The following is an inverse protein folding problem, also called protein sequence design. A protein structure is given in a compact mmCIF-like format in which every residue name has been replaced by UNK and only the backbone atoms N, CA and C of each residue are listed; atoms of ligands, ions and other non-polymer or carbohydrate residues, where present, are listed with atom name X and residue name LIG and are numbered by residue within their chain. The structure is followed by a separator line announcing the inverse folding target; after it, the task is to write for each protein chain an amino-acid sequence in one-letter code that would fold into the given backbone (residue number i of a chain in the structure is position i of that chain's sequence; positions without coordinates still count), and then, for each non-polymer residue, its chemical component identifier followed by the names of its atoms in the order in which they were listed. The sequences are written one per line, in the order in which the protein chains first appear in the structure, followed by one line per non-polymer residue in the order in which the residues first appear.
data_IF_254245863807
#
_entry.id   IF_254245863807
#
_cell.length_a   1.000
_cell.length_b   1.000
_cell.length_c   1.000
_cell.angle_alpha   90.00
_cell.angle_beta   90.00
_cell.angle_gamma   90.00
#
_symmetry.space_group_name_H-M   'P 1'
#
loop_
_entity.id
_entity.type
_entity.pdbx_description
1 polymer ?
#
# COMPACT_ATOMS: atom_id res chain seq x y z
N UNK A 1 5.93 -14.17 -20.81
CA UNK A 1 4.66 -13.71 -20.09
C UNK A 1 3.90 -12.54 -20.76
N UNK A 2 2.71 -12.36 -21.23
CA UNK A 2 2.75 -11.08 -22.68
C UNK A 2 2.02 -9.81 -22.11
N UNK A 3 2.02 -9.04 -21.81
CA UNK A 3 1.32 -8.20 -21.16
C UNK A 3 -0.15 -7.97 -21.95
N UNK A 4 -1.27 -8.13 -22.36
CA UNK A 4 -2.17 -8.03 -23.23
C UNK A 4 -2.75 -6.93 -22.88
N UNK A 5 -3.37 -6.34 -21.68
CA UNK A 5 -3.57 -5.03 -21.44
C UNK A 5 -2.65 -4.10 -21.14
N UNK A 6 -2.06 -3.46 -21.85
CA UNK A 6 -1.12 -2.51 -21.49
C UNK A 6 -1.22 -1.27 -20.80
N UNK A 7 -2.61 -0.50 -20.84
CA UNK A 7 -3.37 0.30 -20.30
C UNK A 7 -3.38 -0.27 -18.30
N UNK A 8 -4.32 -1.36 -18.45
CA UNK A 8 -3.99 -2.19 -16.90
C UNK A 8 -2.84 -2.15 -16.42
N UNK A 9 -2.26 -2.65 -17.10
CA UNK A 9 -0.80 -3.03 -17.04
C UNK A 9 -0.14 -1.34 -16.33
N UNK A 10 -0.06 -0.84 -17.08
CA UNK A 10 0.41 0.91 -16.78
C UNK A 10 -0.31 1.67 -15.33
N UNK A 11 -1.50 1.55 -15.35
CA UNK A 11 -2.23 1.97 -14.10
C UNK A 11 -2.10 1.14 -12.70
N UNK A 12 -1.61 -0.64 -13.22
CA UNK A 12 -1.30 -1.24 -11.69
C UNK A 12 0.45 -1.15 -11.35
N UNK A 13 0.70 -0.88 -12.47
CA UNK A 13 2.20 -0.15 -12.09
C UNK A 13 2.49 0.87 -11.26
N UNK A 14 1.25 1.85 -11.65
CA UNK A 14 1.72 3.30 -10.90
C UNK A 14 0.98 3.16 -9.73
N UNK A 15 -0.13 2.51 -9.85
CA UNK A 15 -0.93 2.35 -8.30
C UNK A 15 0.13 1.29 -7.51
N UNK A 16 0.86 0.55 -7.80
CA UNK A 16 1.91 -0.65 -6.87
C UNK A 16 3.10 0.29 -6.34
N UNK A 17 3.49 1.26 -7.72
CA UNK A 17 4.68 2.54 -7.20
C UNK A 17 4.18 3.30 -5.79
N UNK A 18 3.05 3.68 -6.55
CA UNK A 18 2.15 4.77 -5.24
C UNK A 18 2.03 3.78 -3.84
N UNK A 19 1.53 2.98 -3.83
CA UNK A 19 1.02 1.99 -2.31
C UNK A 19 3.09 1.52 -1.95
N UNK A 20 4.00 1.19 -2.76
CA UNK A 20 5.02 0.75 -2.25
C UNK A 20 5.61 1.80 -1.32
N UNK A 21 5.63 3.32 -2.26
CA UNK A 21 5.86 4.14 -1.27
C UNK A 21 5.55 4.77 0.13
N UNK A 22 4.17 4.40 -0.18
CA UNK A 22 3.44 4.86 1.22
C UNK A 22 4.22 3.85 2.36
N UNK A 23 4.02 2.40 2.25
CA UNK A 23 4.63 1.41 3.13
C UNK A 23 6.21 1.59 3.12
N UNK A 24 6.37 2.14 2.27
CA UNK A 24 8.48 2.48 2.56
C UNK A 24 8.72 3.28 3.64
N UNK A 25 7.84 4.99 3.77
CA UNK A 25 8.22 5.85 4.23
C UNK A 25 7.08 5.79 5.54
N UNK A 26 6.29 4.81 5.74
CA UNK A 26 5.54 4.77 7.15
C UNK A 26 5.98 3.70 7.78
N UNK A 27 6.39 2.65 7.48
CA UNK A 27 6.75 2.00 8.02
C UNK A 27 7.95 2.39 9.04
N UNK A 28 9.00 2.93 9.28
CA UNK A 28 9.85 3.14 10.07
C UNK A 28 9.49 4.33 11.20
N UNK A 29 8.21 5.00 10.81
CA UNK A 29 7.49 5.92 11.66
C UNK A 29 7.06 4.42 12.20
N UNK A 30 6.57 4.14 12.31
CA UNK A 30 5.38 3.60 13.14
C UNK A 30 6.12 2.03 14.14
N UNK A 31 7.61 1.87 13.52
CA UNK A 31 8.29 1.26 14.54
C UNK A 31 8.93 2.29 14.95
N UNK A 32 9.45 3.28 14.87
CA UNK A 32 9.65 4.27 16.02
C UNK A 32 8.35 4.80 16.99
N UNK A 33 7.09 4.76 16.59
CA UNK A 33 6.08 5.02 17.96
C UNK A 33 5.80 3.74 18.81
N UNK A 34 5.91 2.43 17.83
CA UNK A 34 5.82 0.91 18.54
C UNK A 34 6.92 0.83 19.52
N UNK A 35 8.10 1.78 19.32
CA UNK A 35 9.43 1.18 20.27
C UNK A 35 8.75 2.42 21.76
N UNK A 36 9.00 3.33 21.32
CA UNK A 36 8.01 4.18 22.36
C UNK A 36 7.37 4.02 23.56
N UNK A 37 6.34 3.30 23.05
CA UNK A 37 5.23 2.77 23.61
C UNK A 37 5.91 1.49 24.76
N UNK A 38 6.24 0.82 23.96
CA UNK A 38 7.01 -0.60 24.62
C UNK A 38 8.09 -0.02 25.72
N UNK A 39 8.81 0.71 25.90
CA UNK A 39 10.19 0.83 26.26
C UNK A 39 9.49 2.03 28.01
N UNK A 40 8.08 2.01 27.37
CA UNK A 40 7.44 3.24 29.03
C UNK A 40 7.92 4.59 29.34
N UNK A 41 8.43 4.99 28.57
CA UNK A 41 9.51 6.19 28.05
C UNK A 41 8.34 7.76 27.72
N UNK A 42 6.89 7.58 27.61
CA UNK A 42 6.26 8.58 27.55
C UNK A 42 4.72 7.73 27.31
N UNK A 43 4.07 7.90 28.45
CA UNK A 43 2.36 7.95 28.03
C UNK A 43 2.11 8.85 27.01
N UNK A 44 1.80 7.78 26.05
CA UNK A 44 1.90 8.48 24.35
C UNK A 44 0.95 9.69 24.76
N UNK A 45 1.62 10.71 24.47
CA UNK A 45 0.49 12.54 24.45
C UNK A 45 -0.77 12.07 23.56
N UNK A 46 -2.27 12.40 24.41
CA UNK A 46 -2.88 12.34 23.51
C UNK A 46 -2.31 12.79 21.73
N UNK A 47 -1.67 13.42 21.60
CA UNK A 47 -1.46 14.40 20.56
C UNK A 47 -0.65 13.18 19.94
N UNK A 48 0.49 13.02 20.05
CA UNK A 48 1.36 11.69 19.58
C UNK A 48 0.54 10.37 19.50
N UNK A 49 -0.45 10.30 19.94
CA UNK A 49 -1.43 9.23 19.75
C UNK A 49 -2.07 9.19 18.68
N UNK A 50 -2.71 10.63 18.35
CA UNK A 50 -3.43 10.77 17.09
C UNK A 50 -2.58 11.11 15.95
N UNK A 51 -1.58 11.13 16.52
CA UNK A 51 -0.56 11.04 14.79
C UNK A 51 -0.20 9.71 14.59
N UNK A 52 0.01 8.89 15.44
CA UNK A 52 0.50 7.64 15.60
C UNK A 52 -0.61 6.46 14.83
N UNK A 53 -1.93 6.95 15.36
CA UNK A 53 -3.44 6.52 14.67
C UNK A 53 -3.21 6.68 12.93
N UNK A 54 -3.10 8.13 12.53
CA UNK A 54 -3.26 8.54 11.54
C UNK A 54 -2.32 8.08 10.21
N UNK A 55 -0.76 7.93 10.80
CA UNK A 55 0.22 6.88 10.17
C UNK A 55 -0.34 5.27 10.02
N UNK A 56 -1.10 4.94 11.02
CA UNK A 56 -1.02 3.82 11.12
C UNK A 56 -2.33 3.21 9.90
N UNK A 57 -3.24 4.07 9.71
CA UNK A 57 -4.18 4.53 8.55
C UNK A 57 -3.81 4.55 7.06
N UNK A 58 -2.76 5.23 7.27
CA UNK A 58 -2.20 6.05 5.96
C UNK A 58 -1.43 5.06 5.52
N UNK A 59 -0.82 3.82 6.13
CA UNK A 59 -0.01 2.91 6.08
C UNK A 59 -0.77 1.67 5.42
N UNK A 60 -2.22 1.43 5.95
CA UNK A 60 -2.57 0.52 5.52
C UNK A 60 -3.44 0.86 4.37
N UNK A 61 -3.97 2.38 3.95
CA UNK A 61 -4.36 2.39 2.53
C UNK A 61 -3.09 2.24 1.67
N UNK A 62 -1.68 2.56 2.20
CA UNK A 62 -0.45 2.05 1.15
C UNK A 62 -0.43 0.72 0.86
N UNK A 63 -1.27 -0.42 2.01
CA UNK A 63 -0.86 -2.02 1.72
C UNK A 63 -2.00 -2.33 0.54
N UNK A 64 -3.04 -1.44 0.93
CA UNK A 64 -4.38 -1.76 -0.22
C UNK A 64 -4.01 -1.56 -1.39
N UNK A 65 -3.46 -0.27 -1.55
CA UNK A 65 -2.88 0.30 -2.89
C UNK A 65 -2.00 -0.66 -3.53
N UNK A 66 -0.62 -1.59 -2.58
CA UNK A 66 -0.05 -2.23 -2.76
C UNK A 66 -0.56 -3.42 -3.93
N UNK A 67 -1.78 -4.06 -2.84
CA UNK A 67 -1.89 -5.50 -3.19
C UNK A 67 -2.85 -5.23 -4.59
N UNK A 68 -3.59 -4.26 -4.74
CA UNK A 68 -4.31 -3.48 -5.86
C UNK A 68 -3.64 -3.49 -7.13
N UNK A 69 -2.28 -2.79 -7.17
CA UNK A 69 -1.66 -2.56 -8.13
C UNK A 69 -0.90 -4.30 -8.48
N UNK A 70 -0.76 -4.88 -7.58
CA UNK A 70 -0.57 -6.48 -7.83
C UNK A 70 -1.54 -7.23 -9.03
N UNK A 71 -2.74 -6.94 -7.93
CA UNK A 71 -3.93 -7.42 -8.92
C UNK A 71 -3.96 -6.94 -10.01
N UNK A 72 -4.03 -5.70 -10.62
CA UNK A 72 -4.31 -5.13 -12.11
C UNK A 72 -2.98 -5.71 -12.64
N UNK A 73 -1.81 -5.78 -12.24
CA UNK A 73 -0.77 -5.95 -12.91
C UNK A 73 -0.77 -7.86 -13.52
N UNK A 74 -1.30 -8.49 -12.78
CA UNK A 74 -1.71 -10.17 -12.89
C UNK A 74 -3.49 -10.17 -13.79
N UNK A 75 -4.34 -9.45 -13.76
CA UNK A 75 -5.37 -9.25 -14.33
C UNK A 75 -4.82 -8.81 -15.85
N UNK A 76 -3.73 -8.11 -15.77
CA UNK A 76 -3.34 -7.32 -17.09
C UNK A 76 -2.83 -8.46 -18.42
N UNK A 77 -1.95 -9.42 -17.69
CA UNK A 77 -2.01 -10.39 -18.22
C UNK A 77 -3.06 -11.87 -18.45
N UNK A 78 -4.31 -11.88 -17.88
CA UNK A 78 -4.63 -13.32 -18.19
C UNK A 78 -5.43 -13.00 -18.88
N UNK A 79 -5.60 -14.24 -19.57
CA UNK A 79 -6.24 -14.71 -20.96
C UNK A 79 -7.60 -14.32 -21.36
N UNK A 80 -8.55 -14.24 -20.03
CA UNK A 80 -9.73 -14.08 -19.96
C UNK A 80 -10.42 -12.92 -20.57
N UNK A 81 -9.69 -11.43 -20.56
CA UNK A 81 -10.44 -10.51 -20.32
C UNK A 81 -10.40 -10.21 -22.28
N UNK A 82 -9.98 -10.84 -22.75
CA UNK A 82 -10.26 -10.50 -24.04
C UNK A 82 -11.02 -11.62 -25.36
N UNK A 83 -11.34 -12.70 -24.31
CA UNK A 83 -12.24 -13.60 -25.57
C UNK A 83 -13.65 -13.30 -24.34
N UNK A 84 -14.02 -12.27 -24.07
CA UNK A 84 -15.26 -12.59 -23.71
C UNK A 84 -16.36 -10.79 -23.28
N UNK A 85 -16.42 -10.22 -24.36
CA UNK A 85 -17.30 -9.21 -24.92
C UNK A 85 -17.36 -9.05 -26.50
N UNK A 86 -17.89 -10.62 -27.09
CA UNK A 86 -17.57 -10.67 -28.31
C UNK A 86 -19.13 -11.46 -28.43
#
# INVERSE_FOLDING_TARGET
MEIRNQRKFLVGLIILILGSFVIVFDYPQIQYFNHLENDNYIVLENDQREIFQRIQIEFTIGVILFVSGISLILISMLKRFENGIR
#
